data_IF_337502542867
#
_entry.id   IF_337502542867
#
_cell.length_a   1.000
_cell.length_b   1.000
_cell.length_c   1.000
_cell.angle_alpha   90.00
_cell.angle_beta   90.00
_cell.angle_gamma   90.00
#
_symmetry.space_group_name_H-M   'P 1'
#
loop_
_entity.id
_entity.type
_entity.pdbx_description
1 polymer ?
#
# COMPACT_ATOMS: atom_id res chain seq x y z
N UNK A 1 -10.56 3.12 -15.48
CA UNK A 1 -12.23 3.20 -15.37
C UNK A 1 -12.86 1.44 -15.34
N UNK A 2 -12.21 0.46 -15.98
CA UNK A 2 -12.89 -1.10 -15.62
C UNK A 2 -12.72 -1.11 -13.98
N UNK A 3 -11.88 -0.60 -13.34
CA UNK A 3 -12.27 -0.96 -11.84
C UNK A 3 -13.01 -0.48 -11.01
N UNK A 4 -13.68 0.95 -11.36
CA UNK A 4 -14.60 1.60 -10.58
C UNK A 4 -16.23 0.94 -11.48
N UNK A 5 -15.87 0.19 -12.92
CA UNK A 5 -17.21 -0.46 -13.16
C UNK A 5 -17.50 -1.56 -12.22
N UNK A 6 -16.10 -2.67 -12.17
CA UNK A 6 -16.35 -4.11 -11.13
C UNK A 6 -16.46 -3.73 -9.55
N UNK A 7 -16.15 -2.83 -8.93
CA UNK A 7 -16.77 -2.38 -7.58
C UNK A 7 -18.20 -2.19 -7.72
N UNK A 8 -18.79 -1.31 -8.74
CA UNK A 8 -20.13 -0.73 -8.70
C UNK A 8 -21.01 -2.03 -9.01
N UNK A 9 -21.00 -2.82 -9.83
CA UNK A 9 -21.60 -4.17 -10.04
C UNK A 9 -21.20 -4.55 -8.64
N UNK A 10 -20.05 -5.43 -8.13
CA UNK A 10 -19.99 -6.29 -7.14
C UNK A 10 -21.07 -5.17 -5.74
N UNK A 11 -21.04 -3.96 -5.89
CA UNK A 11 -21.58 -2.97 -4.92
C UNK A 11 -23.48 -3.16 -5.48
N UNK A 12 -23.50 -3.31 -6.43
CA UNK A 12 -25.02 -3.38 -6.42
C UNK A 12 -25.25 -4.92 -6.22
N UNK A 13 -24.56 -6.22 -6.45
CA UNK A 13 -25.39 -7.27 -5.84
C UNK A 13 -25.22 -6.81 -4.42
N UNK A 14 -24.21 -6.59 -3.74
CA UNK A 14 -23.96 -6.70 -2.33
C UNK A 14 -25.24 -5.51 -1.87
N UNK A 15 -25.88 -4.70 -2.75
CA UNK A 15 -26.99 -3.46 -2.29
C UNK A 15 -28.35 -3.89 -2.56
N UNK A 16 -28.42 -4.85 -3.60
CA UNK A 16 -29.49 -5.72 -4.11
C UNK A 16 -30.24 -6.68 -2.75
N UNK A 17 -29.24 -7.22 -1.88
CA UNK A 17 -29.72 -8.08 -0.32
C UNK A 17 -29.54 -7.02 0.52
N UNK A 18 -29.89 -5.89 0.12
CA UNK A 18 -30.45 -4.57 1.57
C UNK A 18 -31.93 -4.29 1.03
N UNK A 19 -32.34 -5.26 1.32
CA UNK A 19 -33.80 -5.35 1.66
C UNK A 19 -34.18 -5.44 2.15
N UNK A 20 -34.43 -4.27 3.73
CA UNK A 20 -35.04 -5.12 4.87
C UNK A 20 -35.98 -5.98 4.95
N UNK A 21 -35.77 -6.99 5.79
CA UNK A 21 -36.30 -8.20 6.57
C UNK A 21 -37.36 -8.34 6.78
N UNK A 22 -38.50 -7.91 5.70
CA UNK A 22 -39.31 -8.32 6.61
C UNK A 22 -39.72 -9.64 7.13
N UNK A 23 -39.62 -9.54 8.12
CA UNK A 23 -39.91 -11.45 9.15
C UNK A 23 -41.06 -12.35 7.71
N UNK A 24 -40.77 -13.05 6.68
CA UNK A 24 -41.05 -13.52 6.19
C UNK A 24 -39.81 -14.90 6.69
N UNK A 25 -40.90 -16.31 6.91
CA UNK A 25 -39.74 -17.63 7.20
C UNK A 25 -39.01 -17.92 6.00
N UNK A 26 -38.17 -16.92 5.50
CA UNK A 26 -37.39 -17.83 4.33
C UNK A 26 -36.86 -19.63 4.69
N UNK A 27 -37.35 -20.16 3.56
CA UNK A 27 -37.16 -21.33 3.47
C UNK A 27 -35.51 -21.80 3.76
N UNK A 28 -35.74 -22.80 4.67
CA UNK A 28 -34.05 -23.10 5.03
C UNK A 28 -33.38 -23.91 3.83
N UNK A 29 -33.78 -23.82 2.78
CA UNK A 29 -33.02 -24.04 1.33
C UNK A 29 -32.65 -23.16 0.91
N UNK A 30 -33.10 -21.15 0.69
CA UNK A 30 -32.53 -20.55 0.22
C UNK A 30 -31.46 -19.77 1.24
N UNK A 31 -31.80 -19.63 2.67
CA UNK A 31 -30.62 -19.32 3.56
C UNK A 31 -29.33 -20.31 3.70
N UNK A 32 -29.46 -20.86 3.33
CA UNK A 32 -27.99 -22.66 2.99
C UNK A 32 -27.51 -22.06 1.73
N UNK A 33 -28.40 -21.84 0.92
CA UNK A 33 -27.84 -21.32 -0.62
C UNK A 33 -27.26 -19.90 -0.55
N UNK A 34 -27.79 -19.10 0.38
CA UNK A 34 -27.25 -17.73 0.53
C UNK A 34 -26.08 -17.70 1.57
N UNK A 35 -25.76 -18.54 2.44
CA UNK A 35 -24.29 -18.92 2.95
C UNK A 35 -23.37 -19.21 2.30
N UNK A 36 -23.72 -20.41 1.49
CA UNK A 36 -22.67 -21.38 0.87
C UNK A 36 -22.11 -19.86 -0.42
N UNK A 37 -23.34 -19.21 -1.23
CA UNK A 37 -22.74 -17.99 -1.74
C UNK A 37 -21.43 -17.25 -1.52
N UNK A 38 -21.95 -16.45 -0.30
CA UNK A 38 -21.33 -15.61 0.61
C UNK A 38 -19.98 -16.50 1.18
N UNK A 39 -19.40 -17.83 1.22
CA UNK A 39 -18.45 -18.34 1.66
C UNK A 39 -17.37 -18.37 0.23
N UNK A 40 -18.46 -18.97 -0.87
CA UNK A 40 -17.33 -18.92 -2.33
C UNK A 40 -16.84 -17.53 -2.28
N UNK A 41 -18.09 -16.86 -2.23
CA UNK A 41 -17.41 -15.11 -2.81
C UNK A 41 -16.09 -14.64 -2.39
N UNK A 42 -16.77 -14.72 -0.65
CA UNK A 42 -15.12 -14.54 -0.25
C UNK A 42 -13.89 -15.14 0.03
N UNK A 43 -14.28 -15.81 -0.74
CA UNK A 43 -13.05 -17.32 -1.31
C UNK A 43 -12.44 -16.71 -2.09
N UNK A 44 -13.13 -15.85 -3.10
CA UNK A 44 -12.86 -15.46 -4.60
C UNK A 44 -12.21 -13.89 -4.27
N UNK A 45 -13.37 -13.35 -3.54
CA UNK A 45 -12.14 -12.27 -2.89
C UNK A 45 -10.80 -12.00 -2.30
N UNK A 46 -10.36 -12.99 -1.43
CA UNK A 46 -9.18 -13.01 -0.92
C UNK A 46 -8.18 -13.54 -1.95
N UNK A 47 -8.61 -14.13 -2.93
CA UNK A 47 -7.87 -14.69 -4.10
C UNK A 47 -7.93 -13.68 -4.98
N UNK A 48 -8.82 -12.85 -5.21
CA UNK A 48 -8.35 -11.17 -6.23
C UNK A 48 -7.55 -10.50 -5.59
N UNK A 49 -7.86 -10.62 -4.25
CA UNK A 49 -6.98 -9.41 -3.08
C UNK A 49 -5.69 -9.87 -3.31
N UNK A 50 -5.34 -10.89 -2.92
CA UNK A 50 -3.84 -11.32 -3.13
C UNK A 50 -2.74 -10.99 -4.46
N UNK A 51 -3.69 -10.95 -5.36
CA UNK A 51 -3.65 -10.74 -6.62
C UNK A 51 -2.93 -9.38 -6.80
N UNK A 52 -3.63 -8.66 -6.61
CA UNK A 52 -4.13 -6.81 -6.86
C UNK A 52 -3.37 -6.30 -5.40
N UNK A 53 -3.31 -6.80 -4.16
CA UNK A 53 -1.83 -6.58 -3.40
C UNK A 53 -0.36 -6.84 -3.92
N UNK A 54 -0.23 -7.97 -4.59
CA UNK A 54 1.16 -8.17 -5.32
C UNK A 54 1.31 -7.49 -5.98
N UNK A 55 0.33 -6.57 -7.42
CA UNK A 55 0.58 -5.54 -8.16
C UNK A 55 0.80 -4.25 -7.20
N UNK A 56 -0.30 -3.86 -6.32
CA UNK A 56 0.35 -3.02 -5.80
C UNK A 56 1.71 -2.57 -4.85
N UNK A 57 2.13 -3.99 -4.30
CA UNK A 57 3.46 -3.77 -3.84
C UNK A 57 4.65 -3.64 -5.18
N UNK A 58 4.36 -4.12 -6.10
CA UNK A 58 5.23 -4.04 -7.18
C UNK A 58 5.25 -2.85 -8.07
N UNK A 59 4.18 -1.99 -7.86
CA UNK A 59 3.48 -0.91 -8.83
C UNK A 59 4.44 0.14 -7.78
N UNK A 60 4.06 0.05 -6.41
CA UNK A 60 4.63 0.48 -5.76
C UNK A 60 6.06 1.03 -5.66
N UNK A 61 6.68 0.06 -5.54
CA UNK A 61 8.83 -0.04 -5.64
C UNK A 61 8.81 0.23 -6.93
N UNK A 62 8.04 0.07 -8.19
CA UNK A 62 8.71 0.73 -9.48
C UNK A 62 8.66 2.53 -9.46
N UNK A 63 7.54 2.98 -8.73
CA UNK A 63 7.11 4.04 -8.66
C UNK A 63 8.36 5.13 -7.79
N UNK A 64 8.62 3.98 -6.67
CA UNK A 64 9.90 5.13 -5.78
C UNK A 64 10.75 4.84 -6.47
N UNK A 65 11.52 4.37 -7.41
CA UNK A 65 12.69 3.86 -8.31
C UNK A 65 12.61 4.90 -9.41
N UNK A 66 11.45 4.83 -9.49
CA UNK A 66 11.29 6.11 -10.49
C UNK A 66 11.75 7.62 -10.48
N UNK A 67 10.93 8.08 -8.98
CA UNK A 67 11.21 9.01 -8.56
C UNK A 67 12.16 9.74 -8.12
N UNK A 68 12.93 8.21 -7.06
CA UNK A 68 14.11 8.69 -6.84
C UNK A 68 15.18 8.61 -7.86
N UNK A 69 15.18 8.05 -8.99
CA UNK A 69 16.18 8.27 -9.84
C UNK A 69 16.03 9.33 -10.78
N UNK A 70 14.73 10.18 -10.88
CA UNK A 70 14.45 11.40 -10.99
C UNK A 70 15.58 12.73 -10.54
N UNK A 71 15.19 12.41 -8.76
CA UNK A 71 15.71 13.27 -8.02
C UNK A 71 17.44 13.53 -8.14
N UNK A 72 17.76 11.82 -7.71
CA UNK A 72 19.22 11.76 -8.48
C UNK A 72 20.13 12.44 -9.50
N UNK A 73 19.27 11.80 -10.56
CA UNK A 73 20.00 12.46 -11.99
C UNK A 73 20.12 14.08 -11.70
N UNK A 74 18.55 14.62 -11.33
CA UNK A 74 18.68 16.13 -11.07
C UNK A 74 19.99 16.56 -10.24
N UNK A 75 19.97 16.05 -9.14
CA UNK A 75 21.62 16.28 -7.97
C UNK A 75 22.58 16.16 -8.80
N UNK A 76 23.02 15.18 -9.53
CA UNK A 76 24.18 14.77 -10.29
C UNK A 76 24.28 15.54 -11.02
N UNK A 77 23.39 16.22 -11.66
CA UNK A 77 23.55 17.23 -13.32
C UNK A 77 24.04 18.50 -12.41
N UNK A 78 23.41 19.05 -11.28
CA UNK A 78 23.82 20.12 -10.79
C UNK A 78 25.20 19.93 -9.99
N UNK A 79 25.52 19.17 -9.65
CA UNK A 79 27.10 18.52 -9.11
C UNK A 79 28.11 18.49 -10.35
N UNK A 80 27.79 18.24 -10.85
CA UNK A 80 28.59 17.93 -12.54
C UNK A 80 28.64 19.51 -13.04
N UNK A 81 27.63 20.21 -13.11
CA UNK A 81 27.52 21.42 -13.77
C UNK A 81 28.29 21.89 -13.13
N UNK A 82 28.44 22.52 -11.10
CA UNK A 82 29.04 22.99 -10.41
C UNK A 82 30.06 22.99 -10.41
N UNK A 83 30.79 21.51 -10.10
CA UNK A 83 31.89 21.16 -9.15
C UNK A 83 32.76 20.96 -10.98
N UNK A 84 32.96 20.90 -11.75
CA UNK A 84 33.76 20.31 -13.08
C UNK A 84 34.83 20.23 -12.93
N UNK A 85 35.94 19.74 -12.93
CA UNK A 85 37.67 20.41 -12.25
C UNK A 85 37.95 20.39 -14.16
N UNK A 86 38.67 21.51 -14.27
CA UNK A 86 38.92 21.70 -15.92
C UNK A 86 40.76 22.11 -15.81
N UNK A 87 40.73 20.81 -16.46
CA UNK A 87 42.20 20.50 -16.90
C UNK A 87 43.38 21.76 -17.09
N UNK A 88 42.98 22.74 -17.85
CA UNK A 88 43.05 23.77 -18.34
C UNK A 88 43.43 24.81 -17.70
N UNK A 89 42.46 24.36 -16.43
CA UNK A 89 42.48 25.24 -15.26
C UNK A 89 42.75 25.22 -14.05
N UNK A 90 44.37 25.33 -13.70
CA UNK A 90 44.69 24.03 -12.24
C UNK A 90 44.16 24.84 -11.23
N UNK A 91 44.65 26.61 -11.28
CA UNK A 91 43.87 26.98 -10.33
C UNK A 91 42.59 26.61 -9.43
N UNK A 92 41.57 26.96 -10.61
CA UNK A 92 40.04 26.21 -10.20
C UNK A 92 40.17 24.79 -9.47
N UNK A 93 40.82 24.00 -10.14
CA UNK A 93 41.04 22.53 -10.14
C UNK A 93 42.01 22.18 -8.55
N UNK A 94 42.37 23.32 -7.75
CA UNK A 94 43.37 23.49 -7.14
C UNK A 94 41.97 23.72 -5.41
N UNK A 95 40.83 24.50 -5.90
CA UNK A 95 40.61 24.94 -5.19
C UNK A 95 39.17 24.03 -5.13
N UNK A 96 38.54 23.37 -6.17
CA UNK A 96 37.99 22.21 -5.93
C UNK A 96 38.46 20.92 -4.98
N UNK A 97 40.09 20.74 -5.33
CA UNK A 97 40.11 19.74 -4.33
C UNK A 97 40.56 20.77 -2.81
N UNK A 98 40.91 21.91 -2.71
CA UNK A 98 40.86 22.56 -1.61
C UNK A 98 39.21 22.02 -0.84
N UNK A 99 38.69 22.05 -1.55
CA UNK A 99 37.12 22.13 -0.91
C UNK A 99 36.18 21.03 -1.15
N UNK A 100 36.57 19.73 -1.79
CA UNK A 100 36.36 18.41 -1.97
C UNK A 100 35.30 17.89 -0.62
N UNK A 101 35.65 18.25 0.53
CA UNK A 101 34.80 17.98 1.74
C UNK A 101 33.74 18.69 1.75
N UNK A 102 33.66 19.27 1.78
CA UNK A 102 32.53 20.58 1.66
C UNK A 102 31.14 19.66 0.33
N UNK A 103 32.05 19.50 -0.74
CA UNK A 103 31.30 19.23 -1.90
C UNK A 103 30.75 17.80 -1.54
N UNK A 104 31.49 16.79 -1.15
CA UNK A 104 31.47 15.20 -0.58
C UNK A 104 30.06 15.22 0.74
N UNK A 105 30.07 16.05 1.33
CA UNK A 105 29.09 16.12 2.73
C UNK A 105 27.74 16.89 2.27
N UNK A 106 28.16 17.72 1.06
CA UNK A 106 27.01 18.16 0.56
C UNK A 106 25.82 16.94 0.33
N UNK A 107 26.56 16.29 -0.80
CA UNK A 107 25.88 14.61 -1.45
C UNK A 107 25.60 13.88 -0.14
N UNK A 108 26.39 13.36 0.41
CA UNK A 108 25.98 12.58 1.69
C UNK A 108 24.80 12.91 2.26
N UNK A 109 24.46 14.34 2.79
CA UNK A 109 23.41 14.70 2.75
C UNK A 109 22.39 14.82 2.20
N UNK A 110 22.26 15.07 1.19
CA UNK A 110 21.19 14.37 0.16
C UNK A 110 20.97 12.67 0.12
N UNK A 111 21.89 12.00 -0.11
CA UNK A 111 21.60 10.85 0.53
C UNK A 111 21.01 10.23 1.79
N UNK A 112 20.94 10.83 2.58
CA UNK A 112 20.97 10.71 3.83
C UNK A 112 19.35 11.02 4.12
N UNK A 113 18.71 12.08 3.87
CA UNK A 113 17.98 12.93 3.78
C UNK A 113 16.95 11.72 2.52
N UNK A 114 17.02 11.49 1.49
CA UNK A 114 16.88 10.31 0.35
C UNK A 114 16.53 9.21 1.13
N UNK A 115 17.26 8.73 2.02
CA UNK A 115 17.48 7.57 2.68
C UNK A 115 15.94 7.49 3.79
N UNK A 116 16.29 8.22 4.25
CA UNK A 116 14.68 8.81 5.49
C UNK A 116 13.36 8.98 4.82
N UNK A 117 13.17 9.95 3.53
CA UNK A 117 12.22 9.89 2.60
C UNK A 117 12.13 8.29 1.97
N UNK A 118 12.43 7.47 1.70
CA UNK A 118 12.02 6.16 1.29
C UNK A 118 12.03 5.30 2.67
N UNK A 119 12.91 5.29 3.30
CA UNK A 119 11.93 4.42 5.00
C UNK A 119 10.73 4.93 5.52
N UNK A 120 10.29 6.15 5.29
CA UNK A 120 9.14 6.88 5.96
C UNK A 120 7.85 6.10 4.82
N UNK A 121 8.16 6.32 3.80
CA UNK A 121 7.37 5.79 2.45
C UNK A 121 6.80 4.55 2.87
N UNK A 122 8.20 3.64 2.70
CA UNK A 122 7.92 2.09 3.17
C UNK A 122 7.19 1.66 4.26
N UNK A 123 7.64 2.34 5.18
CA UNK A 123 6.73 2.30 6.37
C UNK A 123 5.14 2.21 6.75
N UNK A 124 4.79 4.06 6.19
CA UNK A 124 3.78 4.21 5.79
C UNK A 124 2.83 2.88 5.08
N UNK A 125 3.14 2.66 3.94
CA UNK A 125 2.68 1.43 3.33
C UNK A 125 2.37 0.17 4.05
N UNK A 126 3.59 -0.14 4.80
CA UNK A 126 3.57 -1.31 5.44
C UNK A 126 2.20 -1.54 6.97
N UNK A 127 2.40 -0.49 7.32
CA UNK A 127 1.45 -0.17 8.33
C UNK A 127 0.10 -0.53 7.89
N UNK A 128 -0.42 0.20 6.99
CA UNK A 128 -1.92 -0.13 6.41
C UNK A 128 -2.19 -1.74 6.18
N UNK A 129 -1.05 -2.02 5.45
CA UNK A 129 -1.03 -3.70 4.81
C UNK A 129 -1.28 -4.69 6.10
N UNK A 130 -1.02 -4.30 6.86
CA UNK A 130 -1.34 -5.29 8.73
C UNK A 130 -2.69 -5.11 8.40
N UNK A 131 -3.37 -4.05 8.43
CA UNK A 131 -5.02 -3.80 8.87
C UNK A 131 -5.78 -4.77 7.71
N UNK A 132 -5.27 -4.67 6.70
CA UNK A 132 -6.45 -5.91 5.72
C UNK A 132 -5.65 -7.38 6.54
N UNK A 133 -4.60 -7.83 6.63
CA UNK A 133 -4.31 -8.79 6.99
C UNK A 133 -5.18 -9.56 8.28
N UNK A 134 -5.57 -8.30 9.11
CA UNK A 134 -6.53 -9.15 10.00
C UNK A 134 -7.72 -9.12 9.84
N UNK A 135 -8.08 -8.35 8.99
CA UNK A 135 -9.04 -8.39 8.47
C UNK A 135 -9.75 -9.85 7.70
N UNK A 136 -8.39 -10.77 6.95
CA UNK A 136 -8.28 -11.72 6.58
C UNK A 136 -8.22 -12.82 7.01
N UNK A 137 -7.70 -12.93 8.44
CA UNK A 137 -7.75 -13.87 9.43
C UNK A 137 -9.14 -13.54 10.31
N UNK A 138 -9.74 -12.86 10.32
CA UNK A 138 -10.60 -13.17 10.85
C UNK A 138 -11.71 -13.41 9.50
N UNK A 139 -12.09 -13.29 8.67
CA UNK A 139 -12.73 -13.55 7.70
C UNK A 139 -12.75 -15.24 7.24
N UNK A 140 -11.10 -15.44 7.46
CA UNK A 140 -10.50 -17.22 6.87
C UNK A 140 -10.94 -17.71 8.82
N UNK A 141 -11.21 -17.23 9.91
CA UNK A 141 -11.40 -17.96 11.01
C UNK A 141 -13.57 -18.67 10.76
N UNK A 142 -14.18 -17.60 10.57
CA UNK A 142 -15.26 -17.62 9.88
C UNK A 142 -15.85 -18.67 9.18
N UNK A 143 -15.42 -18.53 7.96
CA UNK A 143 -15.15 -19.73 6.59
C UNK A 143 -14.47 -21.16 7.30
N UNK A 144 -13.78 -20.96 8.65
CA UNK A 144 -13.09 -22.43 9.13
C UNK A 144 -14.57 -23.22 10.21
N UNK A 145 -14.94 -21.80 10.83
CA UNK A 145 -16.49 -21.83 11.76
C UNK A 145 -17.73 -22.77 11.30
N UNK A 146 -17.67 -22.15 9.61
CA UNK A 146 -18.95 -22.71 9.14
C UNK A 146 -18.32 -24.12 8.03
N UNK A 147 -17.28 -24.58 8.05
CA UNK A 147 -17.12 -25.50 7.42
C UNK A 147 -17.57 -26.59 8.80
N UNK A 148 -17.09 -26.03 9.98
CA UNK A 148 -16.98 -27.18 11.77
C UNK A 148 -18.46 -27.50 11.62
N UNK A 149 -19.13 -25.96 11.43
CA UNK A 149 -20.57 -26.55 12.02
C UNK A 149 -21.01 -27.19 10.94
N UNK A 150 -20.96 -26.86 9.78
CA UNK A 150 -21.63 -27.86 9.07
C UNK A 150 -21.10 -29.37 8.94
N UNK A 151 -20.10 -29.48 9.40
CA UNK A 151 -19.89 -31.41 9.35
C UNK A 151 -20.31 -31.56 10.40
N UNK A 152 -20.23 -30.99 11.59
CA UNK A 152 -21.20 -30.82 13.17
C UNK A 152 -22.73 -31.49 12.99
N UNK A 153 -23.34 -31.07 12.01
CA UNK A 153 -24.85 -31.29 11.65
C UNK A 153 -25.02 -32.41 10.45
N UNK A 154 -23.76 -32.52 10.19
CA UNK A 154 -24.27 -33.61 9.14
C UNK A 154 -23.32 -34.89 10.13
N UNK A 155 -22.64 -35.14 10.80
CA UNK A 155 -22.24 -35.90 12.00
C UNK A 155 -23.85 -36.53 13.00
N UNK A 156 -24.44 -35.35 13.44
CA UNK A 156 -25.68 -35.41 14.34
C UNK A 156 -26.82 -35.69 13.61
N UNK A 157 -26.67 -35.79 12.17
CA UNK A 157 -27.91 -36.00 11.34
C UNK A 157 -27.06 -36.89 10.17
N UNK A 158 -26.68 -38.11 10.60
CA UNK A 158 -26.16 -38.70 9.48
C UNK A 158 -27.57 -39.50 8.98
N UNK A 159 -27.46 -39.11 7.09
CA UNK A 159 -27.71 -39.28 5.83
C UNK A 159 -29.44 -38.87 5.89
N UNK A 160 -29.88 -38.03 6.67
CA UNK A 160 -30.74 -36.92 6.90
C UNK A 160 -29.95 -35.42 6.22
N UNK A 161 -29.91 -35.07 5.19
CA UNK A 161 -29.45 -33.81 4.81
C UNK A 161 -30.67 -32.62 5.21
N UNK A 162 -31.74 -33.06 5.19
CA UNK A 162 -32.81 -31.92 5.47
C UNK A 162 -32.50 -31.20 7.08
N UNK A 163 -32.45 -32.34 8.01
CA UNK A 163 -32.14 -32.59 9.34
C UNK A 163 -30.88 -31.73 9.63
N UNK A 164 -30.12 -31.98 8.56
CA UNK A 164 -28.72 -31.22 9.01
C UNK A 164 -28.52 -30.30 8.53
N UNK A 165 -29.47 -30.06 7.29
CA UNK A 165 -29.51 -28.05 6.85
C UNK A 165 -30.60 -27.30 8.21
N UNK A 166 -31.58 -28.07 8.65
CA UNK A 166 -31.80 -27.00 9.81
C UNK A 166 -31.41 -26.98 10.57
N UNK A 167 -30.23 -27.92 11.19
CA UNK A 167 -29.54 -27.84 12.55
C UNK A 167 -28.48 -26.74 12.02
N UNK A 168 -27.78 -27.04 10.92
CA UNK A 168 -27.04 -25.66 10.39
C UNK A 168 -27.55 -24.48 10.64
N UNK A 169 -29.06 -23.80 9.80
CA UNK A 169 -29.51 -22.47 9.81
C UNK A 169 -29.60 -22.19 11.16
N UNK A 170 -30.23 -22.91 12.33
CA UNK A 170 -30.20 -22.92 14.00
C UNK A 170 -29.12 -22.07 14.29
N UNK A 171 -27.84 -22.80 14.34
CA UNK A 171 -26.84 -22.19 14.58
C UNK A 171 -26.26 -21.16 13.97
N UNK A 172 -26.64 -20.80 12.40
CA UNK A 172 -25.79 -19.28 11.76
C UNK A 172 -26.66 -18.74 12.27
N UNK A 173 -28.49 -18.45 12.28
CA UNK A 173 -29.17 -17.62 12.75
C UNK A 173 -28.52 -17.09 14.59
N UNK A 174 -28.59 -18.14 15.19
CA UNK A 174 -28.23 -18.02 16.63
C UNK A 174 -27.05 -16.87 16.70
N UNK A 175 -25.62 -17.21 15.93
CA UNK A 175 -24.80 -16.47 16.07
C UNK A 175 -24.96 -15.11 15.13
N UNK A 176 -25.63 -14.99 14.52
CA UNK A 176 -26.04 -14.01 13.43
C UNK A 176 -25.18 -13.84 12.72
N UNK A 177 -24.81 -15.22 11.94
CA UNK A 177 -23.11 -15.65 11.10
C UNK A 177 -23.21 -14.43 10.12
N UNK A 178 -24.73 -14.36 9.25
CA UNK A 178 -24.74 -13.79 8.28
C UNK A 178 -24.31 -12.31 8.44
N UNK A 179 -24.64 -11.81 9.40
CA UNK A 179 -25.10 -10.48 9.58
C UNK A 179 -23.13 -10.14 9.95
N UNK A 180 -22.80 -10.68 10.70
CA UNK A 180 -21.58 -10.50 11.06
C UNK A 180 -20.69 -10.72 9.86
N UNK A 181 -20.17 -11.78 9.18
CA UNK A 181 -19.81 -11.95 8.05
C UNK A 181 -19.39 -11.21 7.08
N UNK A 182 -20.94 -10.77 6.57
CA UNK A 182 -21.20 -9.66 5.52
C UNK A 182 -20.61 -8.20 6.15
N UNK A 183 -20.44 -7.91 7.57
CA UNK A 183 -19.72 -6.61 7.63
C UNK A 183 -18.45 -6.68 7.74
N UNK A 184 -17.88 -8.10 7.89
CA UNK A 184 -16.38 -8.32 8.00
C UNK A 184 -16.08 -8.23 6.65
N UNK A 185 -16.13 -8.71 5.61
CA UNK A 185 -16.34 -8.51 3.99
C UNK A 185 -16.56 -7.27 3.66
N UNK A 186 -17.82 -6.40 3.84
CA UNK A 186 -17.42 -5.07 3.98
C UNK A 186 -16.31 -4.24 4.52
N UNK A 187 -16.21 -4.09 6.08
CA UNK A 187 -14.55 -3.83 6.66
C UNK A 187 -13.55 -4.23 5.56
N UNK A 188 -13.44 -5.16 5.09
CA UNK A 188 -12.34 -5.58 4.25
C UNK A 188 -12.16 -4.65 2.92
N UNK A 189 -13.25 -4.81 2.21
CA UNK A 189 -13.14 -3.91 1.04
C UNK A 189 -12.61 -2.48 1.16
N UNK A 190 -13.32 -1.75 2.59
CA UNK A 190 -13.04 -0.46 3.33
C UNK A 190 -11.49 -0.25 3.31
N UNK A 191 -11.24 -1.00 3.82
CA UNK A 191 -9.89 -1.47 4.35
C UNK A 191 -8.61 -1.62 3.31
N UNK A 192 -9.17 -1.95 2.36
CA UNK A 192 -8.48 -2.63 0.50
C UNK A 192 -8.21 -0.92 0.33
N UNK A 193 -9.38 -0.15 -0.09
CA UNK A 193 -9.90 0.81 -0.50
C UNK A 193 -8.54 1.96 -0.16
N UNK A 194 -8.66 1.90 1.38
CA UNK A 194 -7.76 3.27 2.29
C UNK A 194 -6.33 2.71 2.25
N UNK A 195 -6.14 1.44 2.07
CA UNK A 195 -4.59 0.90 1.55
C UNK A 195 -4.37 1.52 0.21
N UNK A 196 -5.04 1.17 -0.58
CA UNK A 196 -4.66 1.96 -2.08
C UNK A 196 -4.32 3.60 -2.05
N UNK A 197 -5.53 3.98 -1.22
CA UNK A 197 -5.40 5.77 -0.82
C UNK A 197 -4.16 6.08 -0.30
N UNK A 198 -3.55 4.96 0.64
CA UNK A 198 -2.37 5.68 1.36
C UNK A 198 -1.06 5.29 0.82
N UNK A 199 -1.12 3.97 -0.36
CA UNK A 199 0.26 3.94 -1.29
C UNK A 199 0.33 5.13 -2.22
N UNK A 200 -1.05 6.09 -2.56
CA UNK A 200 -0.54 6.84 -3.29
C UNK A 200 0.21 7.97 -2.54
N UNK A 201 -0.50 8.24 -1.32
CA UNK A 201 -0.43 9.23 -0.66
C UNK A 201 0.97 9.10 0.06
N UNK A 202 1.68 8.28 0.54
CA UNK A 202 3.18 7.89 0.76
C UNK A 202 3.83 8.20 -0.39
N UNK A 203 3.54 7.84 -2.00
CA UNK A 203 4.50 8.03 -2.73
C UNK A 203 4.49 9.36 -3.27
N UNK A 204 3.43 10.46 -3.41
CA UNK A 204 3.37 12.11 -3.00
C UNK A 204 3.94 12.74 -2.01
N UNK A 205 3.82 12.14 -0.29
CA UNK A 205 5.03 12.59 0.28
C UNK A 205 6.20 11.99 0.07
N UNK A 206 6.59 11.20 -0.14
CA UNK A 206 8.07 11.09 -1.04
C UNK A 206 8.98 11.95 -1.41
N UNK A 207 8.14 12.29 -2.95
CA UNK A 207 8.16 12.99 -3.86
C UNK A 207 8.37 14.55 -3.05
N UNK A 208 7.37 14.97 -2.35
CA UNK A 208 7.65 16.13 -1.56
C UNK A 208 9.30 16.34 -1.32
N UNK A 209 9.23 15.42 -0.25
CA UNK A 209 10.24 15.03 0.90
C UNK A 209 11.49 14.99 0.11
N UNK A 210 11.72 14.43 -1.20
CA UNK A 210 13.04 14.51 -1.85
C UNK A 210 13.29 15.81 -2.74
N UNK A 211 11.75 16.32 -3.24
CA UNK A 211 12.02 17.80 -3.50
C UNK A 211 12.51 18.80 -2.74
N UNK A 212 12.22 18.82 -1.67
CA UNK A 212 12.48 19.43 -0.33
C UNK A 212 14.36 19.04 -0.35
N UNK A 213 14.50 17.87 -0.07
CA UNK A 213 16.18 17.62 0.01
C UNK A 213 17.05 17.55 -1.19
N UNK A 214 16.54 17.98 -2.52
CA UNK A 214 17.48 18.46 -3.65
C UNK A 214 16.94 19.73 -3.71
N UNK A 215 16.64 20.97 -3.14
CA UNK A 215 16.07 22.07 -2.93
C UNK A 215 17.54 22.67 -1.51
N UNK A 216 18.07 21.98 -0.69
CA UNK A 216 18.97 21.89 0.51
C UNK A 216 20.18 21.91 -0.24
N UNK A 217 20.09 20.30 -0.96
CA UNK A 217 21.46 20.37 -1.78
C UNK A 217 21.70 21.38 -2.95
N UNK A 218 20.97 21.84 -3.30
CA UNK A 218 21.37 23.21 -4.40
C UNK A 218 21.67 24.15 -3.88
N UNK A 219 20.73 24.52 -2.45
CA UNK A 219 21.25 25.62 -1.83
C UNK A 219 22.36 25.37 -0.94
N UNK A 220 23.38 24.47 -0.53
CA UNK A 220 24.59 23.90 -0.57
C UNK A 220 25.72 23.96 -1.57
N UNK A 221 24.70 23.64 -2.60
CA UNK A 221 26.11 23.99 -4.27
C UNK A 221 25.92 25.14 -4.40
N UNK A 222 25.24 26.28 -3.92
CA UNK A 222 25.17 27.70 -4.27
C UNK A 222 26.87 28.15 -3.25
N UNK A 223 26.21 27.65 -1.87
CA UNK A 223 27.63 28.27 -0.97
C UNK A 223 28.75 27.87 -1.38
N UNK A 224 28.99 26.76 -1.58
CA UNK A 224 30.08 26.11 -2.31
C UNK A 224 30.77 26.78 -3.16
N UNK A 225 29.76 26.86 -3.98
CA UNK A 225 30.16 27.80 -5.50
C UNK A 225 30.86 29.22 -5.13
N UNK A 226 30.00 29.67 -3.98
CA UNK A 226 30.42 31.14 -3.89
C UNK A 226 31.90 31.22 -2.92
N UNK A 227 31.95 29.99 -2.26
CA UNK A 227 33.26 29.85 -0.81
C UNK A 227 34.63 29.64 -2.74
N UNK A 228 34.70 28.47 -4.13
CA UNK A 228 35.45 28.47 -4.64
C UNK A 228 35.50 29.95 -5.23
N UNK A 229 34.48 30.78 -5.97
CA UNK A 229 34.89 31.85 -6.71
C UNK A 229 35.49 32.81 -5.68
N UNK A 230 35.53 33.08 -4.19
CA UNK A 230 36.20 33.34 -3.21
C UNK A 230 38.11 32.40 -3.21
N UNK A 231 38.19 31.63 -3.25
CA UNK A 231 39.18 30.70 -3.33
C UNK A 231 39.77 31.36 -5.28
N UNK A 232 39.32 31.29 -6.16
CA UNK A 232 39.88 31.21 -7.38
C UNK A 232 40.33 32.95 -7.39
N UNK A 233 39.30 33.61 -6.77
CA UNK A 233 39.51 35.10 -7.05
C UNK A 233 41.02 35.74 -5.90
N UNK A 234 41.68 34.84 -4.82
CA UNK A 234 42.63 34.97 -4.08
C UNK A 234 44.22 35.31 -5.05
N UNK A 235 44.64 36.34 -5.48
CA UNK A 235 45.91 36.80 -5.90
C UNK A 235 47.21 35.63 -5.57
N UNK A 236 47.30 34.37 -4.30
CA UNK A 236 48.07 33.93 -3.81
C UNK A 236 47.11 32.64 -3.40
N UNK A 237 47.30 31.52 -4.21
CA UNK A 237 47.22 30.20 -4.52
C UNK A 237 48.38 29.25 -4.02
#
# INVERSE_FOLDING_TARGET
MWLKWYYFVVSLILLSSVTCESTETSDTATLLKTYRSYIIASHDLDKSDRSILKNWTTDFQIQLVNITTHYRLEMTRHKEHNFITIKTNSKWSDCIDFHHIEIYNSEKLYFNGESKCLQTANAEASRKKHSVYQLEKEIRKWRKSYRYLSSQCNMNNPGDEEAAGECLVEYMQKDNYYMTFQRLILLKMESMSDLYAQILKSLSNCEECLKSNLSVCLSNARNIMDTLNHCYRRKDL
#
